data_IF_335894299630
#
_entry.id   IF_335894299630
#
_cell.length_a   1.000
_cell.length_b   1.000
_cell.length_c   1.000
_cell.angle_alpha   90.00
_cell.angle_beta   90.00
_cell.angle_gamma   90.00
#
_symmetry.space_group_name_H-M   'P 1'
#
loop_
_entity.id
_entity.type
_entity.pdbx_description
1 polymer ?
#
# COMPACT_ATOMS: atom_id res chain seq x y z
N UNK A 1 -14.04 -9.87 4.45
CA UNK A 1 -14.26 -9.93 6.13
C UNK A 1 -13.78 -8.96 6.52
N UNK A 2 -12.97 -8.66 6.69
CA UNK A 2 -12.37 -7.58 7.61
C UNK A 2 -12.38 -6.09 7.33
N UNK A 3 -12.44 -5.92 5.76
CA UNK A 3 -12.75 -4.37 5.34
C UNK A 3 -14.21 -4.23 5.73
N UNK A 4 -15.42 -4.77 5.37
CA UNK A 4 -16.46 -4.57 5.99
C UNK A 4 -16.75 -4.31 7.46
N UNK A 5 -16.19 -4.54 8.32
CA UNK A 5 -16.10 -4.66 9.98
C UNK A 5 -15.31 -3.67 10.67
N UNK A 6 -14.11 -3.03 9.96
CA UNK A 6 -13.25 -2.15 10.11
C UNK A 6 -13.64 -0.98 9.61
N UNK A 7 -13.50 -0.76 8.37
CA UNK A 7 -13.17 0.09 7.33
C UNK A 7 -11.83 0.11 6.62
N UNK A 8 -12.34 0.88 5.52
CA UNK A 8 -11.02 0.55 4.52
C UNK A 8 -9.80 1.43 4.47
N UNK A 9 -9.65 2.25 5.48
CA UNK A 9 -8.21 3.11 5.92
C UNK A 9 -7.56 2.76 6.60
N UNK A 10 -8.23 1.92 7.49
CA UNK A 10 -7.04 1.27 9.05
C UNK A 10 -6.67 0.32 8.59
N UNK A 11 -7.31 -0.77 7.74
CA UNK A 11 -6.67 -2.13 7.16
C UNK A 11 -5.00 -1.10 6.03
N UNK A 12 -5.51 0.05 5.16
CA UNK A 12 -4.09 0.30 4.93
C UNK A 12 -3.34 1.01 5.74
N UNK A 13 -3.74 1.97 6.19
CA UNK A 13 -2.53 2.28 7.64
C UNK A 13 -1.71 1.20 8.25
N UNK A 14 -2.64 -0.29 8.27
CA UNK A 14 -2.15 -1.23 9.10
C UNK A 14 -0.93 -2.32 8.17
N UNK A 15 -1.73 -2.27 6.58
CA UNK A 15 -0.52 -2.43 5.79
C UNK A 15 0.36 -1.98 5.27
N UNK A 16 0.48 -0.56 5.13
CA UNK A 16 1.15 0.35 4.80
C UNK A 16 2.35 0.35 6.31
N UNK A 17 2.30 0.19 7.65
CA UNK A 17 3.01 0.27 8.99
C UNK A 17 3.50 -1.12 8.34
N UNK A 18 3.17 -2.03 8.38
CA UNK A 18 3.69 -3.35 7.73
C UNK A 18 4.60 -3.34 7.36
N UNK A 19 4.60 -2.72 5.86
CA UNK A 19 5.35 -2.66 4.95
C UNK A 19 6.68 -1.69 5.14
N UNK A 20 6.19 -0.60 6.28
CA UNK A 20 7.59 0.13 6.41
C UNK A 20 8.62 -0.76 7.30
N UNK A 21 8.34 -1.53 8.38
CA UNK A 21 8.45 -2.44 9.30
C UNK A 21 9.44 -3.62 8.68
N UNK A 22 8.21 -4.10 7.43
CA UNK A 22 8.91 -5.11 7.13
C UNK A 22 10.62 -4.51 5.94
N UNK A 23 10.28 -3.15 5.36
CA UNK A 23 11.57 -2.90 4.79
C UNK A 23 12.71 -2.38 5.94
N UNK A 24 12.38 -2.11 6.73
CA UNK A 24 13.40 -2.15 8.17
C UNK A 24 14.09 -2.93 8.45
N UNK A 25 13.35 -4.48 8.87
CA UNK A 25 13.43 -5.47 9.55
C UNK A 25 14.99 -5.80 8.09
N UNK A 26 14.38 -6.20 6.57
CA UNK A 26 15.20 -6.48 5.90
C UNK A 26 16.40 -6.28 5.68
N UNK A 27 15.91 -4.63 5.83
CA UNK A 27 17.56 -3.90 5.11
C UNK A 27 18.63 -3.71 6.27
N UNK A 28 18.13 -3.75 7.96
CA UNK A 28 18.76 -3.65 8.88
C UNK A 28 19.40 -5.06 9.35
N UNK A 29 18.72 -5.79 9.64
CA UNK A 29 19.17 -7.16 10.16
C UNK A 29 20.27 -7.83 9.46
N UNK A 30 21.41 -8.45 10.35
CA UNK A 30 22.10 -9.75 9.71
C UNK A 30 21.74 -10.71 10.12
N UNK A 31 20.92 -11.63 9.70
CA UNK A 31 20.77 -13.03 9.71
C UNK A 31 19.47 -13.44 8.83
N UNK A 32 19.61 -14.66 7.90
CA UNK A 32 18.75 -15.61 7.52
C UNK A 32 17.59 -15.81 7.99
N UNK A 33 17.46 -15.85 9.48
CA UNK A 33 16.38 -15.92 9.84
C UNK A 33 15.33 -14.59 9.83
N UNK A 34 15.72 -13.55 10.38
CA UNK A 34 15.12 -11.89 10.75
C UNK A 34 15.16 -11.37 9.04
N UNK A 35 15.93 -11.99 8.22
CA UNK A 35 15.14 -11.78 6.41
C UNK A 35 13.99 -11.99 6.21
N UNK A 36 13.90 -13.08 6.44
CA UNK A 36 12.67 -14.27 6.47
C UNK A 36 11.41 -13.89 6.95
N UNK A 37 11.48 -13.28 8.52
CA UNK A 37 10.80 -13.07 9.15
C UNK A 37 10.36 -10.91 8.68
N UNK A 38 11.37 -10.57 7.96
CA UNK A 38 10.95 -9.02 7.42
C UNK A 38 9.67 -9.36 5.88
N UNK A 39 10.59 -10.52 5.32
CA UNK A 39 10.21 -10.92 4.13
C UNK A 39 8.18 -11.43 3.99
N UNK A 40 8.17 -11.87 5.06
CA UNK A 40 6.56 -12.22 5.67
C UNK A 40 6.29 -10.92 5.92
N UNK A 41 6.47 -10.25 7.06
CA UNK A 41 6.25 -9.37 7.35
C UNK A 41 5.93 -8.40 5.76
N UNK A 42 6.13 -8.00 5.08
CA UNK A 42 6.03 -7.95 3.82
C UNK A 42 5.44 -7.94 2.77
N UNK A 43 5.10 -8.98 2.60
CA UNK A 43 4.23 -9.85 2.30
C UNK A 43 2.99 -9.75 2.58
N UNK A 44 2.84 -9.77 3.45
CA UNK A 44 1.41 -9.40 4.70
C UNK A 44 0.78 -8.05 4.49
N UNK A 45 1.76 -7.00 4.82
CA UNK A 45 2.05 -5.69 4.20
C UNK A 45 1.46 -5.48 2.53
N UNK A 46 1.97 -5.76 1.51
CA UNK A 46 1.63 -5.90 0.50
C UNK A 46 0.06 -6.07 0.37
N UNK A 47 -0.29 -7.84 0.79
CA UNK A 47 -1.29 -7.81 0.55
C UNK A 47 -2.74 -7.46 1.24
N UNK A 48 -2.15 -6.81 2.26
CA UNK A 48 -3.56 -5.97 3.28
C UNK A 48 -3.50 -4.60 2.17
N UNK A 49 -2.51 -3.71 1.99
CA UNK A 49 -2.28 -2.63 0.87
C UNK A 49 -3.56 -2.70 -0.21
N UNK A 50 -2.88 -3.85 -0.98
CA UNK A 50 -3.39 -4.00 -2.06
C UNK A 50 -4.80 -4.67 -2.17
N UNK A 51 -5.44 -5.15 -1.41
CA UNK A 51 -6.81 -5.29 -1.06
C UNK A 51 -7.37 -3.62 -0.72
N UNK A 52 -6.65 -3.50 -0.26
CA UNK A 52 -7.52 -1.96 0.57
C UNK A 52 -7.41 -1.04 -0.74
N UNK A 53 -6.28 -0.62 -1.69
CA UNK A 53 -6.79 0.27 -2.41
C UNK A 53 -7.08 -0.52 -3.35
N UNK A 54 -7.67 -1.38 -4.45
CA UNK A 54 -8.42 -2.28 -5.13
C UNK A 54 -9.90 -1.97 -4.45
N UNK A 55 -10.26 -2.15 -3.19
CA UNK A 55 -11.83 -1.18 -2.96
C UNK A 55 -11.31 -0.48 -3.19
N UNK A 56 -10.63 0.68 -2.60
CA UNK A 56 -11.24 2.24 -2.49
C UNK A 56 -10.92 2.57 -4.03
N UNK A 57 -10.29 2.09 -4.75
CA UNK A 57 -10.39 2.54 -6.09
C UNK A 57 -11.91 2.02 -6.98
N UNK A 58 -12.40 0.79 -7.10
CA UNK A 58 -13.65 0.21 -7.33
C UNK A 58 -14.49 0.99 -7.08
N UNK A 59 -14.75 1.74 -5.09
CA UNK A 59 -15.98 2.64 -4.84
C UNK A 59 -15.32 4.19 -5.49
N UNK A 60 -14.54 4.36 -5.48
CA UNK A 60 -14.00 5.99 -5.89
C UNK A 60 -14.49 6.43 -6.86
N UNK A 61 -14.31 5.24 -8.18
CA UNK A 61 -14.01 5.70 -9.37
C UNK A 61 -16.04 5.75 -10.01
N UNK A 62 -15.98 6.83 -10.70
CA UNK A 62 -17.24 6.81 -11.60
C UNK A 62 -17.44 5.41 -12.62
N UNK A 63 -18.42 5.21 -12.71
CA UNK A 63 -19.05 4.20 -13.28
C UNK A 63 -18.33 3.68 -15.10
N UNK A 64 -18.52 5.20 -15.83
CA UNK A 64 -17.89 5.18 -16.77
C UNK A 64 -16.37 5.08 -17.06
N UNK A 65 -15.75 5.10 -16.24
CA UNK A 65 -13.68 5.53 -16.08
C UNK A 65 -13.35 4.31 -14.79
N UNK A 66 -14.08 3.54 -14.48
CA UNK A 66 -13.56 3.12 -13.30
C UNK A 66 -12.57 1.68 -13.83
N UNK A 67 -12.88 1.03 -15.39
CA UNK A 67 -11.87 0.52 -16.03
C UNK A 67 -10.49 0.92 -16.30
N UNK A 68 -10.79 2.05 -16.35
CA UNK A 68 -9.15 3.29 -16.74
C UNK A 68 -8.36 3.32 -15.29
N UNK A 69 -8.98 3.48 -14.48
CA UNK A 69 -8.52 3.54 -12.91
C UNK A 69 -7.70 2.25 -12.83
N UNK A 70 -8.54 1.35 -13.05
CA UNK A 70 -7.85 -0.18 -12.46
C UNK A 70 -7.30 -0.64 -13.48
N UNK A 71 -7.07 -0.24 -14.65
CA UNK A 71 -5.62 -0.75 -15.36
C UNK A 71 -4.62 0.31 -15.30
N UNK A 72 -4.87 1.33 -14.65
CA UNK A 72 -3.68 2.68 -14.41
C UNK A 72 -2.99 2.16 -13.90
N UNK A 73 -3.54 1.40 -12.25
CA UNK A 73 -2.83 0.81 -11.11
C UNK A 73 -2.14 -0.39 -11.70
N UNK A 74 -2.48 -1.23 -12.17
CA UNK A 74 -2.36 -2.08 -13.06
C UNK A 74 -1.09 -1.82 -13.72
N UNK A 75 -0.81 -1.18 -14.70
CA UNK A 75 0.15 -0.59 -15.76
C UNK A 75 1.33 0.14 -14.30
N UNK A 76 0.91 0.62 -13.51
CA UNK A 76 2.00 0.59 -11.90
C UNK A 76 2.76 -0.28 -11.44
N UNK A 77 2.05 -1.37 -11.15
CA UNK A 77 2.19 -2.54 -10.59
C UNK A 77 3.60 -3.35 -11.57
N UNK A 78 2.85 -3.27 -12.97
CA UNK A 78 3.73 -3.88 -13.85
C UNK A 78 4.89 -3.40 -14.03
N UNK A 79 5.08 -1.65 -14.10
CA UNK A 79 6.39 -0.84 -14.30
C UNK A 79 7.08 -1.41 -12.80
N UNK A 80 6.52 -1.37 -11.65
CA UNK A 80 7.43 -2.01 -10.89
C UNK A 80 8.44 -2.90 -10.57
N UNK A 81 6.89 -4.02 -11.23
CA UNK A 81 7.98 -5.43 -11.77
C UNK A 81 8.76 -5.72 -12.41
N UNK A 82 8.56 -4.62 -13.31
CA UNK A 82 9.94 -4.58 -14.38
C UNK A 82 11.15 -3.85 -14.34
N UNK A 83 11.31 -2.57 -12.95
CA UNK A 83 12.16 -1.81 -12.52
C UNK A 83 12.90 -2.68 -11.57
N UNK A 84 12.42 -3.29 -10.84
CA UNK A 84 13.14 -4.20 -9.83
C UNK A 84 13.91 -4.98 -9.99
N UNK A 85 14.37 -5.63 -11.22
CA UNK A 85 15.46 -6.20 -11.52
C UNK A 85 16.57 -5.82 -12.07
N UNK A 86 15.98 -4.22 -12.76
CA UNK A 86 17.15 -3.57 -13.16
C UNK A 86 17.50 -3.02 -11.88
N UNK A 87 16.75 -2.60 -11.11
CA UNK A 87 17.64 -2.08 -9.98
C UNK A 87 18.50 -3.12 -9.17
N UNK A 88 18.38 -4.31 -8.73
CA UNK A 88 19.02 -5.53 -8.34
C UNK A 88 20.64 -5.64 -9.20
N UNK A 89 20.24 -5.73 -10.59
CA UNK A 89 21.52 -5.76 -10.94
C UNK A 89 22.23 -4.40 -11.25
N UNK A 90 21.99 -3.01 -10.91
CA UNK A 90 22.56 -1.89 -10.03
C UNK A 90 23.52 -2.31 -9.66
N UNK A 91 22.23 -2.71 -8.46
CA UNK A 91 22.60 -3.21 -6.53
C UNK A 91 23.56 -3.96 -6.44
N UNK A 92 23.58 -5.62 -7.59
CA UNK A 92 24.98 -6.10 -7.47
C UNK A 92 26.31 -5.54 -8.04
N UNK A 93 26.53 -4.75 -8.39
CA UNK A 93 27.89 -4.54 -8.30
C UNK A 93 28.32 -3.77 -7.13
N UNK A 94 27.34 -3.45 -6.10
CA UNK A 94 27.99 -2.94 -4.49
C UNK A 94 28.05 -4.50 -3.08
N UNK A 95 28.81 -4.17 -2.58
CA UNK A 95 28.72 -5.62 -1.91
C UNK A 95 27.95 -5.64 -0.51
N UNK A 96 27.14 -4.05 -0.71
CA UNK A 96 26.03 -4.10 0.11
C UNK A 96 24.73 -3.67 -0.69
N UNK A 97 25.26 -4.16 -2.15
CA UNK A 97 23.57 -3.82 -2.96
C UNK A 97 22.64 -4.53 -2.60
N UNK A 98 22.67 -5.07 -2.20
CA UNK A 98 20.87 -6.02 -1.30
C UNK A 98 20.42 -5.01 -0.55
N UNK A 99 21.05 -4.44 0.25
CA UNK A 99 20.28 -3.27 1.25
C UNK A 99 20.10 -2.23 0.41
N UNK A 100 20.55 -1.95 -0.67
CA UNK A 100 20.42 -0.38 -1.26
C UNK A 100 19.13 -0.89 -2.26
N UNK A 101 18.76 -2.36 -2.73
CA UNK A 101 17.59 -2.82 -3.26
C UNK A 101 16.55 -2.84 -2.34
N UNK A 102 16.62 -3.05 -1.07
CA UNK A 102 15.43 -3.14 -0.18
C UNK A 102 15.40 -1.93 0.52
N UNK A 103 16.30 -0.80 0.45
CA UNK A 103 15.88 0.65 0.68
C UNK A 103 15.49 1.46 0.02
N UNK A 104 16.02 1.23 -1.53
CA UNK A 104 15.23 1.49 -2.71
C UNK A 104 13.86 1.26 -2.17
N UNK A 105 13.27 0.01 -2.42
CA UNK A 105 11.84 -0.52 -2.50
C UNK A 105 11.11 0.40 -1.02
N UNK A 106 11.95 0.54 0.09
CA UNK A 106 11.35 1.42 0.96
C UNK A 106 11.43 2.94 0.74
N UNK A 107 11.05 3.38 -0.25
CA UNK A 107 10.29 4.60 -0.99
C UNK A 107 9.05 4.54 -0.88
N UNK A 108 9.02 4.24 -1.70
CA UNK A 108 7.21 3.68 -2.17
C UNK A 108 6.88 3.43 -1.49
N UNK A 109 7.31 2.31 -0.29
CA UNK A 109 6.29 2.03 1.32
C UNK A 109 6.10 3.12 2.11
N UNK A 110 6.88 3.80 1.91
CA UNK A 110 6.86 5.17 2.97
C UNK A 110 6.29 6.13 2.08
N UNK A 111 6.16 6.50 1.11
CA UNK A 111 4.77 7.09 0.09
C UNK A 111 3.83 6.55 0.48
N UNK A 112 3.49 5.39 0.60
CA UNK A 112 2.22 4.35 0.51
C UNK A 112 1.64 4.72 2.06
N UNK A 113 2.30 4.44 3.01
CA UNK A 113 2.71 5.29 4.44
C UNK A 113 2.10 6.44 4.58
N UNK A 114 2.68 7.37 4.23
CA UNK A 114 2.08 8.90 4.11
C UNK A 114 0.75 9.16 3.54
N UNK A 115 0.94 8.83 1.89
CA UNK A 115 -0.35 8.33 1.46
C UNK A 115 -1.54 8.01 2.15
N UNK A 116 -1.74 6.65 2.75
CA UNK A 116 -2.58 6.60 3.71
C UNK A 116 -3.02 7.17 4.51
N UNK A 117 -1.91 8.30 5.26
CA UNK A 117 -2.55 9.08 6.32
C UNK A 117 -3.52 9.89 5.87
N UNK A 118 -3.08 10.75 4.83
CA UNK A 118 -3.59 11.50 4.05
C UNK A 118 -5.42 11.01 3.63
N UNK A 119 -5.14 9.72 2.62
CA UNK A 119 -6.47 9.21 2.42
C UNK A 119 -7.49 9.32 3.26
N UNK A 120 -8.99 9.62 3.29
CA UNK A 120 -10.50 9.99 3.31
C UNK A 120 -10.93 8.59 4.04
N UNK A 121 -11.85 8.62 4.63
CA UNK A 121 -12.90 7.56 4.39
C UNK A 121 -13.40 7.18 3.31
N UNK A 122 -13.85 6.25 2.90
CA UNK A 122 -14.36 6.20 1.45
C UNK A 122 -15.85 5.89 1.81
N UNK A 123 -16.69 7.04 1.27
CA UNK A 123 -18.20 7.59 1.25
C UNK A 123 -19.15 6.42 1.28
N UNK A 124 -18.94 5.05 0.60
CA UNK A 124 -19.83 3.74 0.76
C UNK A 124 -19.41 3.44 2.00
N UNK A 125 -18.37 3.55 3.01
CA UNK A 125 -18.41 3.23 4.46
C UNK A 125 -19.07 3.85 5.30
N UNK A 126 -18.94 4.91 5.17
CA UNK A 126 -20.03 6.30 5.69
C UNK A 126 -21.44 6.07 5.46
N UNK A 127 -22.09 5.78 4.38
CA UNK A 127 -23.01 5.04 3.86
C UNK A 127 -23.37 3.68 4.88
N UNK A 128 -22.79 2.72 4.44
CA UNK A 128 -22.94 1.70 5.53
C UNK A 128 -23.10 1.49 7.01
N UNK A 129 -22.18 2.36 7.42
CA UNK A 129 -22.74 2.79 9.02
C UNK A 129 -23.35 4.11 9.45
N UNK A 130 -23.84 4.66 8.86
CA UNK A 130 -24.83 5.74 9.26
C UNK A 130 -24.69 6.96 8.92
N UNK A 131 -23.33 7.47 8.99
CA UNK A 131 -22.64 8.85 9.03
C UNK A 131 -22.97 9.60 7.94
N UNK A 132 -23.88 9.02 6.66
CA UNK A 132 -23.87 9.98 5.34
C UNK A 132 -24.85 11.58 5.56
N UNK A 133 -25.47 11.76 6.93
CA UNK A 133 -25.59 12.98 7.31
C UNK A 133 -25.11 13.92 7.30
N UNK A 134 -24.23 13.35 8.22
CA UNK A 134 -22.86 14.58 8.95
C UNK A 134 -22.26 14.79 7.95
N UNK A 135 -21.88 14.48 6.63
CA UNK A 135 -20.87 14.58 5.79
C UNK A 135 -21.77 16.07 4.73
N UNK A 136 -22.76 15.47 4.53
CA UNK A 136 -23.47 16.41 3.87
C UNK A 136 -24.11 17.78 4.49
N UNK A 137 -24.22 17.77 5.85
CA UNK A 137 -24.34 19.07 6.30
C UNK A 137 -23.44 20.23 6.53
N UNK A 138 -21.70 19.72 6.78
CA UNK A 138 -20.40 20.47 6.97
C UNK A 138 -20.41 20.72 5.13
N UNK A 139 -20.78 20.44 4.23
CA UNK A 139 -20.57 21.08 3.02
C UNK A 139 -21.47 22.13 2.53
N UNK A 140 -22.27 22.45 3.50
CA UNK A 140 -23.77 23.19 3.49
C UNK A 140 -23.52 24.44 4.48
N UNK A 141 -22.27 24.19 5.24
CA UNK A 141 -21.71 25.92 6.53
C UNK A 141 -20.77 25.88 5.47
#
# INVERSE_FOLDING_TARGET
>A
MLINRWGRKPVLIIGSFLLCVGVGLTTWFHGVPMGTIGRITLGLGVGFAFQAISMILSETAPEETRGKFDKLFQYQVYAGMLLAPIMNYIASSYVWGWRLSFGVAGIPAMMLFLASLAVRETPTFLIQHGEYIDLRQRRLL
#
